data_IF_367567563336
#
_entry.id   IF_367567563336
#
_cell.length_a   1.000
_cell.length_b   1.000
_cell.length_c   1.000
_cell.angle_alpha   90.00
_cell.angle_beta   90.00
_cell.angle_gamma   90.00
#
_symmetry.space_group_name_H-M   'P 1'
#
loop_
_entity.id
_entity.type
_entity.pdbx_description
1 polymer ?
#
# COMPACT_ATOMS: atom_id res chain seq x y z
N UNK A 1 -28.65 7.27 1.25
CA UNK A 1 -27.25 6.14 1.44
C UNK A 1 -26.86 7.40 0.58
N UNK A 2 -26.80 7.93 -0.30
CA UNK A 2 -26.26 8.24 -1.01
C UNK A 2 -25.39 9.63 -1.09
N UNK A 3 -26.33 10.67 -0.05
CA UNK A 3 -26.03 11.65 0.55
C UNK A 3 -24.75 11.69 1.91
N UNK A 4 -25.01 10.58 2.25
CA UNK A 4 -23.98 10.25 3.14
C UNK A 4 -22.55 9.81 2.87
N UNK A 5 -22.78 9.17 1.89
CA UNK A 5 -21.33 8.82 0.82
C UNK A 5 -20.49 10.19 0.00
N UNK A 6 -21.73 11.28 -0.01
CA UNK A 6 -20.87 12.72 -0.58
C UNK A 6 -20.16 13.36 0.68
N UNK A 7 -20.69 13.29 1.99
CA UNK A 7 -19.73 14.15 2.89
C UNK A 7 -18.95 13.27 3.37
N UNK A 8 -18.40 11.81 2.89
CA UNK A 8 -17.50 11.33 3.21
C UNK A 8 -16.57 10.67 2.26
N UNK A 9 -17.12 10.88 1.03
CA UNK A 9 -16.12 10.67 -0.31
C UNK A 9 -14.57 10.34 -0.07
N UNK A 10 -14.32 11.33 0.67
CA UNK A 10 -12.57 11.58 1.03
C UNK A 10 -12.03 10.95 1.98
N UNK A 11 -13.09 10.14 3.01
CA UNK A 11 -12.63 9.51 3.97
C UNK A 11 -11.61 8.76 4.04
N UNK A 12 -10.80 7.83 4.38
CA UNK A 12 -9.98 7.03 4.42
C UNK A 12 -10.46 5.41 4.73
N UNK A 13 -10.56 4.34 3.68
CA UNK A 13 -11.34 3.44 4.16
C UNK A 13 -11.06 3.04 5.56
N UNK A 14 -9.58 3.05 5.97
CA UNK A 14 -9.20 2.18 7.37
C UNK A 14 -9.52 3.28 8.46
N UNK A 15 -10.50 4.46 8.34
CA UNK A 15 -11.43 5.53 9.14
C UNK A 15 -10.36 6.73 9.28
N UNK A 16 -9.00 6.18 9.79
CA UNK A 16 -8.23 7.44 10.31
C UNK A 16 -7.05 7.57 8.98
N UNK A 17 -5.57 7.69 9.61
CA UNK A 17 -4.16 8.03 8.66
C UNK A 17 -3.88 6.76 9.16
N UNK A 18 -2.66 6.42 8.28
CA UNK A 18 -1.81 5.61 9.13
C UNK A 18 -1.13 6.28 10.82
N UNK A 19 -1.51 5.38 11.79
CA UNK A 19 -0.66 5.87 12.92
C UNK A 19 -1.14 7.14 13.57
N UNK A 20 -1.79 7.64 12.61
CA UNK A 20 -2.12 9.04 12.82
C UNK A 20 -3.64 9.50 12.63
N UNK A 21 -4.11 11.35 13.02
CA UNK A 21 -5.23 11.51 12.17
C UNK A 21 -5.18 12.19 10.77
N UNK A 22 -4.23 12.47 10.05
CA UNK A 22 -4.02 13.12 8.86
C UNK A 22 -3.73 11.95 8.07
N UNK A 23 -3.79 12.35 6.54
CA UNK A 23 -3.57 11.29 5.66
C UNK A 23 -3.52 12.06 4.04
N UNK A 24 -3.05 11.82 2.87
CA UNK A 24 -3.17 12.51 2.21
C UNK A 24 -4.26 11.70 1.23
N UNK A 25 -5.15 12.85 0.65
CA UNK A 25 -5.78 12.14 -0.66
C UNK A 25 -5.51 12.59 -2.07
N UNK A 26 -5.09 11.70 -2.95
CA UNK A 26 -4.79 11.93 -4.24
C UNK A 26 -6.17 11.53 -5.36
N UNK A 27 -6.58 12.12 -6.14
CA UNK A 27 -7.34 12.31 -6.85
C UNK A 27 -6.92 11.91 -8.20
N UNK A 28 -7.31 10.73 -9.05
CA UNK A 28 -5.97 10.56 -10.11
C UNK A 28 -7.14 10.30 -11.11
N UNK A 29 -6.94 11.43 -12.34
CA UNK A 29 -8.00 11.25 -13.08
C UNK A 29 -6.94 10.98 -14.80
N UNK A 30 -7.90 10.79 -15.44
CA UNK A 30 -7.38 10.36 -16.77
C UNK A 30 -7.04 11.69 -17.34
N UNK A 31 -5.57 11.37 -17.78
CA UNK A 31 -4.89 12.64 -19.06
C UNK A 31 -4.24 13.91 -17.78
N UNK A 32 -4.67 13.72 -16.16
CA UNK A 32 -3.91 14.48 -15.85
C UNK A 32 -2.60 14.24 -15.02
N UNK A 33 -1.44 14.58 -14.78
CA UNK A 33 -0.41 13.86 -14.11
C UNK A 33 -0.30 14.43 -12.82
N UNK A 34 -0.18 13.20 -12.34
CA UNK A 34 -0.34 13.23 -10.66
C UNK A 34 1.17 13.18 -10.07
N UNK A 35 1.97 13.54 -9.74
CA UNK A 35 3.00 13.52 -9.36
C UNK A 35 3.64 14.68 -8.49
N UNK A 36 5.03 12.96 -7.83
CA UNK A 36 5.36 14.51 -6.55
C UNK A 36 7.09 13.86 -7.40
N UNK A 37 7.30 15.70 -7.16
CA UNK A 37 9.05 15.77 -7.35
C UNK A 37 9.94 15.51 -6.19
N UNK A 38 10.70 14.68 -6.13
CA UNK A 38 11.28 14.72 -5.87
C UNK A 38 12.96 15.40 -5.53
N UNK A 39 12.45 16.36 -4.51
CA UNK A 39 13.20 17.71 -4.14
C UNK A 39 14.75 16.84 -4.36
N UNK A 40 15.38 18.39 -4.54
CA UNK A 40 16.77 18.44 -4.57
C UNK A 40 17.51 17.49 -5.27
N UNK A 41 17.46 16.10 -6.13
CA UNK A 41 17.81 15.06 -6.60
C UNK A 41 18.47 15.38 -8.44
N UNK A 42 19.69 15.99 -8.50
CA UNK A 42 20.14 15.75 -9.87
C UNK A 42 19.71 14.72 -10.41
N UNK A 43 20.24 13.83 -10.06
CA UNK A 43 20.88 12.43 -9.77
C UNK A 43 19.72 11.20 -9.70
N UNK A 44 18.02 11.71 -8.98
CA UNK A 44 17.81 10.89 -8.60
C UNK A 44 17.75 10.42 -7.24
N UNK A 45 16.60 10.37 -6.23
CA UNK A 45 16.89 10.06 -5.12
C UNK A 45 16.16 8.46 -4.77
N UNK A 46 16.53 7.34 -4.50
CA UNK A 46 16.12 6.00 -3.90
C UNK A 46 14.74 6.10 -3.18
N UNK A 47 13.69 5.90 -3.46
CA UNK A 47 11.86 6.14 -2.60
C UNK A 47 11.88 4.76 -2.05
N UNK A 48 11.98 4.88 -0.54
CA UNK A 48 11.50 3.47 0.48
C UNK A 48 10.00 3.13 -0.19
N UNK A 49 8.95 4.22 0.15
CA UNK A 49 7.71 4.02 -0.38
C UNK A 49 6.51 4.38 0.58
N UNK A 50 5.41 3.89 0.38
CA UNK A 50 4.52 5.03 1.60
C UNK A 50 3.57 3.76 1.99
N UNK A 51 2.01 4.46 2.78
CA UNK A 51 1.48 3.45 2.69
C UNK A 51 0.09 4.16 2.11
N UNK A 52 -0.75 2.71 1.85
CA UNK A 52 -2.09 3.05 1.01
C UNK A 52 -3.25 2.63 1.27
N UNK A 53 -4.20 3.35 1.29
CA UNK A 53 -5.40 2.58 1.14
C UNK A 53 -6.97 3.29 0.21
N UNK A 54 -7.91 2.48 0.48
CA UNK A 54 -8.83 3.17 -0.57
C UNK A 54 -9.62 4.10 0.34
N UNK A 55 -10.09 5.04 -0.43
CA UNK A 55 -10.93 6.24 0.35
C UNK A 55 -12.67 4.67 0.44
N UNK A 56 -13.24 6.06 1.17
CA UNK A 56 -14.58 4.91 2.20
C UNK A 56 -15.59 5.24 0.29
N UNK A 57 -15.35 6.46 -0.47
CA UNK A 57 -15.93 5.88 -2.12
C UNK A 57 -15.34 4.74 -2.73
N UNK A 58 -13.86 5.22 -2.90
CA UNK A 58 -14.06 3.58 -3.56
C UNK A 58 -15.00 2.08 -2.93
N UNK A 59 -14.13 1.96 -2.27
CA UNK A 59 -14.19 0.60 -1.14
C UNK A 59 -15.87 0.54 -1.34
N UNK A 60 -16.49 1.70 -1.28
CA UNK A 60 -18.26 1.63 -1.82
C UNK A 60 -18.60 1.08 -2.89
N UNK A 61 -18.06 1.62 -4.08
CA UNK A 61 -18.32 1.50 -5.25
C UNK A 61 -17.78 -0.23 -5.38
N UNK A 62 -17.02 -0.15 -4.98
CA UNK A 62 -16.09 -2.02 -5.23
C UNK A 62 -17.39 -2.92 -4.77
N UNK A 63 -17.60 -2.53 -3.50
CA UNK A 63 -18.38 -3.83 -3.04
C UNK A 63 -19.98 -3.50 -3.19
N UNK A 64 -20.39 -2.37 -3.28
CA UNK A 64 -22.12 -2.44 -3.76
C UNK A 64 -22.42 -1.64 -5.10
N UNK A 65 -20.78 -1.61 -5.43
CA UNK A 65 -21.49 -0.52 -7.03
C UNK A 65 -21.23 0.83 -6.87
N UNK A 66 -21.63 1.89 -7.77
CA UNK A 66 -21.09 3.29 -8.03
C UNK A 66 -22.49 3.95 -8.66
N UNK A 67 -23.69 2.88 -9.26
CA UNK A 67 -25.11 3.15 -9.80
C UNK A 67 -24.49 3.50 -11.40
N UNK A 68 -23.44 3.52 -12.01
CA UNK A 68 -22.83 3.51 -13.06
C UNK A 68 -23.56 2.11 -13.76
N UNK A 69 -23.54 2.27 -14.82
CA UNK A 69 -23.81 1.23 -16.15
C UNK A 69 -23.05 0.31 -16.01
N UNK A 70 -21.50 0.24 -16.04
CA UNK A 70 -20.55 -0.56 -15.83
C UNK A 70 -20.20 -1.25 -14.64
N UNK A 71 -20.44 -0.73 -13.24
CA UNK A 71 -20.27 -1.42 -11.68
C UNK A 71 -21.64 -0.84 -11.38
N UNK A 72 -22.97 -1.94 -11.66
CA UNK A 72 -24.46 -1.35 -11.08
C UNK A 72 -24.37 -2.01 -10.06
N UNK A 73 -23.26 -3.19 -9.35
CA UNK A 73 -23.48 -3.93 -8.16
C UNK A 73 -22.58 -4.34 -7.22
N UNK A 74 -20.95 -3.60 -8.16
CA UNK A 74 -20.11 -3.96 -7.55
C UNK A 74 -19.00 -4.88 -7.90
N UNK A 75 -18.13 -4.77 -7.38
CA UNK A 75 -17.05 -6.11 -8.43
C UNK A 75 -17.01 -7.39 -8.58
N UNK A 76 -16.84 -8.12 -9.86
CA UNK A 76 -17.38 -9.09 -9.79
C UNK A 76 -16.61 -9.65 -9.83
N UNK A 77 -15.99 -11.14 -9.90
CA UNK A 77 -14.85 -11.98 -10.46
C UNK A 77 -14.51 -11.57 -12.25
N UNK A 78 -12.83 -11.26 -12.29
CA UNK A 78 -12.56 -10.67 -13.04
C UNK A 78 -12.19 -9.60 -12.76
N UNK A 79 -12.66 -8.89 -12.13
CA UNK A 79 -12.33 -7.54 -11.28
C UNK A 79 -11.41 -7.00 -10.92
N UNK A 80 -10.31 -5.67 -10.84
CA UNK A 80 -9.37 -5.10 -10.20
C UNK A 80 -9.85 -3.61 -10.24
N UNK A 81 -8.85 -3.34 -9.34
CA UNK A 81 -8.79 -1.84 -9.54
C UNK A 81 -7.20 -1.47 -8.82
N UNK A 82 -5.90 -1.00 -9.76
CA UNK A 82 -4.56 -1.01 -9.08
C UNK A 82 -4.48 0.43 -9.72
N UNK A 83 -3.37 0.82 -8.62
CA UNK A 83 -2.61 2.20 -8.77
C UNK A 83 -1.60 1.24 -9.67
N UNK A 84 -1.02 2.08 -10.56
CA UNK A 84 0.40 2.01 -11.39
C UNK A 84 1.19 3.57 -10.98
N UNK A 85 2.28 2.86 -10.58
CA UNK A 85 3.22 3.72 -9.98
C UNK A 85 4.63 3.68 -11.24
N UNK A 86 4.59 5.25 -11.63
CA UNK A 86 6.03 5.10 -12.40
C UNK A 86 6.98 5.99 -11.57
N UNK A 87 8.66 5.62 -11.55
CA UNK A 87 9.80 6.48 -11.07
C UNK A 87 10.15 6.76 -12.56
N UNK A 88 10.45 8.44 -12.85
CA UNK A 88 11.18 8.83 -13.87
C UNK A 88 12.86 8.82 -13.48
N UNK A 89 13.57 9.07 -13.73
CA UNK A 89 14.90 8.69 -13.64
C UNK A 89 15.59 9.57 -14.31
N UNK A 90 17.13 10.31 -13.95
CA UNK A 90 17.76 11.21 -14.25
C UNK A 90 18.27 11.50 -16.04
N UNK A 91 17.77 10.01 -16.55
CA UNK A 91 18.11 10.02 -18.13
C UNK A 91 16.86 9.82 -18.80
N UNK A 92 15.67 10.61 -17.97
CA UNK A 92 14.16 10.40 -18.40
C UNK A 92 13.52 8.69 -18.57
N UNK A 93 14.47 7.80 -18.69
CA UNK A 93 13.73 6.90 -18.35
C UNK A 93 12.93 6.52 -17.33
N UNK A 94 12.12 4.90 -17.30
CA UNK A 94 11.20 4.78 -16.73
C UNK A 94 11.51 3.36 -15.87
N UNK A 95 10.73 3.59 -14.91
CA UNK A 95 10.57 2.35 -14.31
C UNK A 95 8.89 2.29 -13.27
N UNK A 96 8.12 1.72 -13.47
CA UNK A 96 7.34 0.91 -13.11
C UNK A 96 6.88 -0.23 -12.03
N UNK A 97 6.09 -0.04 -11.07
CA UNK A 97 5.55 -1.23 -10.58
C UNK A 97 3.35 -1.01 -10.47
N UNK A 98 3.06 -1.96 -10.12
CA UNK A 98 1.85 -1.99 -9.96
C UNK A 98 1.02 -2.49 -8.80
N UNK A 99 0.33 -1.93 -7.86
CA UNK A 99 -0.14 -2.06 -6.54
C UNK A 99 -1.82 -2.20 -6.49
N UNK A 100 -2.38 -3.27 -6.27
CA UNK A 100 -3.53 -3.75 -6.21
C UNK A 100 -4.42 -3.38 -5.04
N UNK A 101 -5.53 -1.97 -5.30
CA UNK A 101 -6.02 -1.44 -4.56
C UNK A 101 -7.56 -2.49 -4.49
N UNK A 102 -7.93 -3.30 -5.05
CA UNK A 102 -8.96 -4.31 -5.35
C UNK A 102 -8.69 -5.30 -6.78
N UNK A 103 -8.68 -6.55 -5.59
CA UNK A 103 -8.60 -7.57 -6.99
C UNK A 103 -9.46 -8.99 -6.72
N UNK A 104 -10.19 -9.01 -7.41
CA UNK A 104 -11.37 -9.58 -7.71
C UNK A 104 -10.87 -11.14 -8.78
N UNK A 105 -9.69 -10.79 -9.24
CA UNK A 105 -9.24 -11.82 -10.48
C UNK A 105 -8.79 -13.01 -10.49
N UNK A 106 -8.88 -13.95 -9.41
CA UNK A 106 -8.42 -15.13 -8.48
C UNK A 106 -9.62 -15.94 -8.82
N UNK A 107 -9.53 -16.95 -9.51
CA UNK A 107 -10.79 -18.01 -9.27
C UNK A 107 -11.14 -18.46 -8.05
N UNK A 108 -10.01 -18.52 -6.79
CA UNK A 108 -11.09 -18.74 -5.62
C UNK A 108 -11.35 -17.46 -4.86
N UNK A 109 -12.50 -17.19 -5.34
CA UNK A 109 -13.24 -16.26 -4.00
C UNK A 109 -12.79 -15.75 -2.94
N UNK A 110 -12.34 -16.66 -2.03
CA UNK A 110 -11.44 -16.20 -0.73
C UNK A 110 -10.51 -15.37 -0.78
N UNK A 111 -9.83 -15.39 -2.31
CA UNK A 111 -8.67 -14.30 -2.14
C UNK A 111 -8.88 -12.92 -2.38
N UNK A 112 -10.27 -12.86 -3.15
CA UNK A 112 -10.89 -11.71 -3.67
C UNK A 112 -10.85 -10.42 -2.26
N UNK A 113 -10.08 -9.42 -2.56
CA UNK A 113 -10.19 -8.28 -1.43
C UNK A 113 -10.53 -6.90 -2.01
N UNK A 114 -10.58 -6.07 -1.21
CA UNK A 114 -10.69 -4.79 -1.61
C UNK A 114 -9.95 -3.87 -0.17
N UNK A 115 -8.81 -3.20 -0.45
CA UNK A 115 -8.52 -2.69 0.27
C UNK A 115 -9.19 -1.63 1.90
N UNK A 116 -9.43 -1.92 2.97
CA UNK A 116 -9.76 -1.00 3.59
C UNK A 116 -8.87 -1.00 5.08
N UNK A 117 -7.74 -1.39 5.35
CA UNK A 117 -6.42 -0.79 6.40
C UNK A 117 -5.29 -0.28 5.37
N UNK A 118 -4.30 0.06 5.95
CA UNK A 118 -3.35 0.49 5.52
C UNK A 118 -2.24 -0.48 4.83
N UNK A 119 -1.79 -0.56 3.71
CA UNK A 119 -0.59 -1.49 3.85
C UNK A 119 0.53 -0.58 2.90
N UNK A 120 1.49 -0.97 2.95
CA UNK A 120 3.08 -0.35 2.42
C UNK A 120 3.04 -0.98 1.36
N UNK A 121 3.74 -0.01 0.11
CA UNK A 121 3.71 0.19 -0.94
C UNK A 121 4.99 0.06 -0.81
N UNK A 122 6.15 -0.85 -0.90
CA UNK A 122 7.67 -0.33 -1.26
C UNK A 122 8.33 -0.02 -2.31
N UNK A 123 8.84 0.99 -2.64
CA UNK A 123 9.48 2.09 -3.68
C UNK A 123 10.51 1.86 -4.53
N UNK A 124 11.26 0.56 -3.37
CA UNK A 124 12.75 1.03 -3.38
C UNK A 124 13.03 0.33 -5.35
N UNK A 125 12.50 -0.81 -5.70
CA UNK A 125 12.11 -1.61 -6.87
C UNK A 125 12.32 -0.45 -8.54
N UNK A 126 11.84 0.94 -7.99
CA UNK A 126 11.81 1.89 -9.33
C UNK A 126 13.23 2.71 -9.11
N UNK A 127 14.23 2.04 -7.94
CA UNK A 127 15.45 2.73 -8.29
C UNK A 127 16.02 4.10 -7.98
N UNK A 128 16.88 4.86 -8.29
CA UNK A 128 17.00 6.48 -8.30
C UNK A 128 16.53 7.01 -9.08
N UNK A 129 14.87 8.05 -8.54
CA UNK A 129 14.54 8.74 -9.50
C UNK A 129 13.47 10.27 -8.98
N UNK A 130 13.58 10.97 -10.11
CA UNK A 130 13.42 12.30 -9.79
C UNK A 130 12.09 12.41 -9.44
N UNK A 131 11.47 11.69 -9.96
CA UNK A 131 9.73 11.96 -9.80
C UNK A 131 8.88 10.81 -9.94
N UNK A 132 7.89 10.64 -9.19
CA UNK A 132 7.22 9.14 -9.39
C UNK A 132 5.62 10.00 -9.31
N UNK A 133 5.17 9.14 -10.56
CA UNK A 133 3.68 9.51 -10.96
C UNK A 133 2.70 8.29 -10.36
N UNK A 134 1.28 8.81 -10.35
CA UNK A 134 0.28 7.77 -9.80
C UNK A 134 -0.99 7.98 -11.23
N UNK A 135 -1.23 6.57 -11.61
CA UNK A 135 -2.16 6.55 -12.43
C UNK A 135 -3.01 4.85 -11.65
N UNK A 136 -4.36 5.21 -11.96
CA UNK A 136 -5.18 4.29 -11.46
C UNK A 136 -5.84 3.46 -12.83
N UNK A 137 -6.01 2.25 -12.78
CA UNK A 137 -6.23 1.61 -13.81
C UNK A 137 -7.16 -0.02 -13.48
N UNK A 138 -8.02 -0.33 -13.65
CA UNK A 138 -9.34 -0.82 -13.38
C UNK A 138 -10.47 -1.75 -14.85
N UNK A 139 -10.99 -2.73 -14.45
CA UNK A 139 -11.75 -3.28 -15.57
C UNK A 139 -12.93 -2.38 -15.44
N UNK A 140 -13.43 -1.77 -14.36
CA UNK A 140 -14.89 -0.59 -14.77
C UNK A 140 -14.75 0.57 -15.81
N UNK A 141 -14.59 0.22 -16.88
CA UNK A 141 -14.27 1.78 -17.65
C UNK A 141 -15.54 1.79 -18.61
N UNK A 142 -15.31 3.08 -19.36
CA UNK A 142 -16.29 3.16 -20.47
C UNK A 142 -15.71 4.36 -21.43
N UNK A 143 -16.04 4.80 -22.87
CA UNK A 143 -15.10 5.64 -23.60
C UNK A 143 -14.96 6.69 -23.00
N UNK A 144 -14.78 7.08 -21.53
CA UNK A 144 -14.17 8.35 -20.73
C UNK A 144 -13.27 7.51 -19.75
N UNK A 145 -13.40 6.56 -20.26
CA UNK A 145 -11.94 6.15 -18.95
C UNK A 145 -12.67 5.07 -17.84
N UNK A 146 -11.74 5.43 -16.47
CA UNK A 146 -12.40 4.67 -15.50
C UNK A 146 -13.45 5.12 -14.94
N UNK A 147 -14.42 4.31 -14.91
CA UNK A 147 -15.70 4.31 -13.94
C UNK A 147 -15.99 4.71 -12.20
N UNK A 148 -14.99 3.53 -11.94
CA UNK A 148 -14.45 3.41 -10.38
C UNK A 148 -13.95 4.99 -10.01
N UNK A 149 -14.61 5.56 -8.71
CA UNK A 149 -14.27 6.91 -8.43
C UNK A 149 -12.74 6.98 -8.16
N UNK A 150 -11.63 8.07 -9.00
CA UNK A 150 -10.55 7.96 -9.10
C UNK A 150 -9.58 8.47 -7.59
N UNK A 151 -9.91 7.74 -6.97
CA UNK A 151 -9.08 7.97 -5.69
C UNK A 151 -8.30 7.14 -5.22
N UNK A 152 -7.29 7.53 -4.45
CA UNK A 152 -6.67 6.92 -3.32
C UNK A 152 -6.22 7.61 -2.24
N UNK A 153 -6.03 6.75 -0.98
CA UNK A 153 -5.65 7.76 0.03
C UNK A 153 -4.04 6.77 0.66
N UNK A 154 -2.85 7.83 0.72
CA UNK A 154 -1.77 7.59 0.90
C UNK A 154 -1.07 8.13 2.08
N UNK A 155 -0.17 8.31 3.28
CA UNK A 155 0.75 8.31 4.04
C UNK A 155 1.61 7.93 4.29
N UNK A 156 2.79 8.34 4.90
CA UNK A 156 3.89 8.24 5.45
C UNK A 156 4.77 7.93 3.97
N UNK A 157 4.90 9.02 2.63
CA UNK A 157 5.31 8.87 1.69
C UNK A 157 6.98 9.09 2.23
N UNK A 158 7.70 8.35 1.22
CA UNK A 158 9.56 7.85 2.04
C UNK A 158 9.62 8.04 3.21
N UNK A 159 8.23 7.49 4.01
CA UNK A 159 8.48 6.97 5.64
C UNK A 159 9.03 5.57 5.87
N UNK A 160 9.04 5.27 6.65
CA UNK A 160 9.76 4.38 7.46
C UNK A 160 8.57 2.66 7.37
N UNK A 161 8.81 1.79 6.75
CA UNK A 161 7.81 0.76 6.95
C UNK A 161 7.81 0.58 8.80
N UNK A 162 6.58 0.82 9.44
CA UNK A 162 6.08 0.19 10.78
C UNK A 162 6.00 -1.17 10.43
N UNK A 163 6.87 -2.16 10.96
CA UNK A 163 6.53 -3.49 11.26
C UNK A 163 5.88 -4.13 12.23
N UNK A 164 5.14 -3.93 12.24
CA UNK A 164 3.81 -4.41 13.47
C UNK A 164 3.44 -5.65 13.21
N UNK A 165 4.15 -6.32 14.32
CA UNK A 165 3.68 -7.85 14.60
C UNK A 165 4.05 -9.17 13.24
N UNK A 166 5.15 -9.35 13.11
CA UNK A 166 5.93 -10.49 12.53
C UNK A 166 5.45 -11.63 13.34
N UNK A 167 4.48 -12.09 13.05
CA UNK A 167 3.99 -13.24 13.82
C UNK A 167 4.75 -14.35 13.29
N UNK A 168 5.80 -14.59 13.81
CA UNK A 168 6.30 -16.09 13.77
C UNK A 168 5.60 -17.74 14.32
N UNK A 169 5.21 -17.94 13.84
CA UNK A 169 4.37 -19.55 14.19
C UNK A 169 5.57 -20.81 14.16
N UNK A 170 5.98 -21.28 15.44
CA UNK A 170 6.68 -22.07 15.06
C UNK A 170 6.50 -23.42 15.54
N UNK A 171 5.87 -24.48 14.97
CA UNK A 171 5.51 -25.43 15.31
C UNK A 171 6.40 -27.01 15.96
N UNK A 172 7.61 -26.46 15.95
CA UNK A 172 8.41 -27.79 16.38
C UNK A 172 8.81 -27.41 18.19
N UNK A 173 9.12 -28.72 18.66
CA UNK A 173 9.76 -28.87 19.82
C UNK A 173 11.22 -28.66 20.13
N UNK A 174 12.05 -28.84 19.21
CA UNK A 174 13.51 -28.61 19.00
C UNK A 174 14.16 -26.98 18.96
N UNK A 175 13.46 -26.02 19.15
CA UNK A 175 13.78 -24.99 19.09
C UNK A 175 13.58 -24.37 17.25
N UNK A 176 13.60 -23.26 17.11
CA UNK A 176 13.71 -22.66 15.40
C UNK A 176 14.70 -21.46 15.52
N UNK A 177 15.16 -20.54 15.18
CA UNK A 177 15.82 -20.00 14.56
C UNK A 177 15.25 -18.83 13.83
N UNK A 178 15.28 -17.42 14.00
CA UNK A 178 14.29 -16.20 13.09
C UNK A 178 15.70 -15.48 12.87
N UNK A 179 15.77 -15.24 11.84
CA UNK A 179 17.09 -14.09 11.00
C UNK A 179 16.01 -13.13 11.01
N UNK A 180 15.84 -11.87 11.77
CA UNK A 180 15.60 -10.75 12.37
C UNK A 180 15.61 -9.80 11.01
N UNK A 181 16.92 -10.21 10.66
CA UNK A 181 16.99 -8.94 9.39
C UNK A 181 16.58 -9.39 8.24
N UNK A 182 15.55 -10.69 7.70
CA UNK A 182 14.63 -10.51 6.91
C UNK A 182 13.24 -9.59 7.36
N UNK A 183 13.09 -9.31 8.50
CA UNK A 183 11.96 -8.69 8.41
C UNK A 183 12.26 -6.79 8.95
N UNK A 184 13.34 -6.38 9.14
CA UNK A 184 13.70 -5.46 9.22
C UNK A 184 15.11 -4.88 8.53
N UNK A 185 14.37 -4.26 7.65
CA UNK A 185 15.99 -3.47 7.07
C UNK A 185 15.99 -2.19 7.09
N UNK A 186 17.21 -1.80 7.50
CA UNK A 186 17.85 -0.34 7.76
C UNK A 186 18.60 0.26 6.70
N UNK A 187 18.56 1.35 6.01
CA UNK A 187 19.29 2.01 4.97
C UNK A 187 20.79 2.12 5.31
N UNK A 188 20.80 2.47 6.48
CA UNK A 188 22.10 2.80 7.58
C UNK A 188 23.12 1.75 7.56
N UNK A 189 23.73 1.33 6.92
CA UNK A 189 24.90 0.39 6.89
C UNK A 189 25.67 0.56 8.22
N UNK A 190 26.11 1.49 8.79
CA UNK A 190 26.68 1.47 9.33
C UNK A 190 26.00 2.05 11.43
N UNK A 191 24.38 1.84 10.73
CA UNK A 191 23.69 2.03 12.49
C UNK A 191 23.59 0.38 13.16
N UNK A 192 24.56 0.48 13.78
CA UNK A 192 24.34 -0.55 15.28
C UNK A 192 23.22 -0.71 15.33
N UNK A 193 22.34 -1.80 14.81
CA UNK A 193 21.25 -2.29 15.46
C UNK A 193 21.64 -3.25 16.42
N UNK A 194 19.92 -3.36 16.98
CA UNK A 194 20.28 -4.08 18.71
C UNK A 194 18.82 -4.31 18.83
N UNK A 195 19.09 -6.05 18.71
CA UNK A 195 17.31 -6.34 19.27
C UNK A 195 16.98 -6.45 20.77
N UNK A 196 16.08 -6.27 21.47
CA UNK A 196 15.70 -6.40 22.80
C UNK A 196 14.67 -7.08 22.94
N UNK A 197 14.40 -8.27 23.61
CA UNK A 197 13.58 -8.73 24.08
C UNK A 197 12.79 -8.07 25.11
N UNK A 198 11.17 -7.63 24.88
CA UNK A 198 10.57 -7.44 25.60
C UNK A 198 9.94 -8.13 27.03
N UNK A 199 9.33 -7.59 27.85
CA UNK A 199 9.36 -8.77 29.02
C UNK A 199 7.91 -9.11 29.19
N UNK A 200 7.32 -9.38 27.39
CA UNK A 200 5.85 -9.30 27.30
C UNK A 200 6.00 -11.01 26.52
N UNK A 201 6.80 -11.65 26.38
CA UNK A 201 7.15 -13.13 25.84
C UNK A 201 7.05 -14.08 27.34
N UNK A 202 5.58 -14.99 26.88
CA UNK A 202 5.49 -15.97 27.83
C UNK A 202 6.47 -17.31 27.95
N UNK A 203 7.62 -16.71 29.14
CA UNK A 203 8.73 -18.16 29.13
C UNK A 203 7.87 -19.37 29.67
N UNK A 204 6.86 -19.93 29.47
CA UNK A 204 6.08 -21.27 30.08
C UNK A 204 6.09 -21.49 28.65
N UNK A 205 6.02 -20.70 27.85
CA UNK A 205 5.60 -21.56 26.59
C UNK A 205 7.05 -21.70 25.28
N UNK A 206 7.94 -20.50 25.63
CA UNK A 206 8.93 -20.54 24.65
C UNK A 206 10.17 -19.96 25.51
N UNK A 207 11.19 -20.59 25.73
CA UNK A 207 12.86 -19.77 25.88
C UNK A 207 13.44 -19.06 25.23
N UNK A 208 13.40 -17.84 24.90
CA UNK A 208 13.98 -17.11 23.73
C UNK A 208 14.77 -15.99 24.09
N UNK A 209 15.89 -16.31 23.23
CA UNK A 209 17.32 -15.53 23.63
C UNK A 209 17.51 -14.93 21.69
N UNK A 210 18.39 -13.48 22.37
CA UNK A 210 18.30 -12.82 20.91
C UNK A 210 19.90 -13.12 20.76
N UNK A 211 20.66 -13.28 19.94
CA UNK A 211 21.67 -13.94 19.60
C UNK A 211 21.69 -12.59 18.53
N UNK A 212 23.35 -12.06 18.94
CA UNK A 212 24.10 -10.86 18.31
C UNK A 212 24.85 -11.46 17.09
N UNK A 213 24.95 -11.85 15.91
CA UNK A 213 25.33 -12.43 14.92
C UNK A 213 26.82 -11.94 14.90
#
# INVERSE_FOLDING_TARGET
>A
VVFELIEHQFRSAAGSGHESANYGVAYVYDGIPHSVDVTNAVDGDEIRGFYVTNTAWVKNAVLNGDGMSTNPGGFEKGDYLCLKITGEKADNSKSSQTFYLADYTSDNAADHYCLDTWQWVDLRALGAVKKVSFALEGTKTNVMGLTTPSYFCLDDFNGERTVTDAQVYVMDTDGASVDLEQYFSFEDSDAAISYVLTDDCDREVADVEVNDG
#
